data_IF_481044778703
#
_entry.id   IF_481044778703
#
_cell.length_a   1.000
_cell.length_b   1.000
_cell.length_c   1.000
_cell.angle_alpha   90.00
_cell.angle_beta   90.00
_cell.angle_gamma   90.00
#
_symmetry.space_group_name_H-M   'P 1'
#
loop_
_entity.id
_entity.type
_entity.pdbx_description
1 polymer ?
#
# COMPACT_ATOMS: atom_id res chain seq x y z
N UNK A 1 12.69 82.65 -64.25
CA UNK A 1 12.61 82.42 -62.40
C UNK A 1 11.74 81.73 -62.60
N UNK A 2 11.69 80.37 -62.23
CA UNK A 2 11.56 79.81 -60.64
C UNK A 2 9.95 80.02 -60.15
N UNK A 3 9.51 78.69 -60.21
CA UNK A 3 9.81 77.50 -59.06
C UNK A 3 9.41 76.61 -59.30
N UNK A 4 9.48 75.45 -59.89
CA UNK A 4 8.79 74.28 -60.44
C UNK A 4 8.57 73.71 -58.50
N UNK A 5 7.59 73.71 -57.95
CA UNK A 5 6.84 73.34 -56.10
C UNK A 5 7.23 71.95 -56.55
N UNK A 6 8.03 71.33 -56.10
CA UNK A 6 8.78 69.91 -55.87
C UNK A 6 7.45 69.27 -55.11
N UNK A 7 6.53 68.22 -55.72
CA UNK A 7 5.58 68.09 -54.23
C UNK A 7 5.82 67.71 -52.90
N UNK A 8 5.51 68.46 -52.00
CA UNK A 8 5.82 68.59 -50.36
C UNK A 8 5.42 66.61 -49.96
N UNK A 9 6.76 66.31 -49.46
CA UNK A 9 7.05 64.87 -49.57
C UNK A 9 6.07 64.52 -48.30
N UNK A 10 5.70 65.42 -47.19
CA UNK A 10 4.92 65.31 -46.50
C UNK A 10 3.24 65.25 -47.13
N UNK A 11 2.95 65.78 -48.00
CA UNK A 11 1.52 65.68 -48.59
C UNK A 11 1.85 64.56 -49.45
N UNK A 12 2.49 63.57 -50.08
CA UNK A 12 2.39 62.80 -50.75
C UNK A 12 2.34 61.56 -49.47
N UNK A 13 3.31 61.49 -48.44
CA UNK A 13 3.15 60.88 -47.52
C UNK A 13 1.60 60.48 -46.87
N UNK A 14 0.98 61.73 -46.33
CA UNK A 14 -0.45 62.04 -46.04
C UNK A 14 -1.37 61.30 -47.00
N UNK A 15 -1.62 61.61 -48.32
CA UNK A 15 -2.33 61.04 -49.36
C UNK A 15 -2.09 59.74 -49.43
N UNK A 16 -1.20 58.74 -49.19
CA UNK A 16 -0.77 57.60 -49.23
C UNK A 16 -1.34 56.80 -48.26
N UNK A 17 -0.90 57.50 -46.71
CA UNK A 17 -1.55 57.10 -45.41
C UNK A 17 -3.00 57.08 -45.92
N UNK A 18 -3.84 58.37 -46.32
CA UNK A 18 -5.17 58.49 -46.14
C UNK A 18 -5.85 57.51 -47.35
N UNK A 19 -5.02 57.08 -48.47
CA UNK A 19 -5.60 55.84 -49.17
C UNK A 19 -5.05 54.93 -48.38
N UNK A 20 -4.26 54.65 -48.26
CA UNK A 20 -4.14 52.94 -47.10
C UNK A 20 -5.82 52.76 -46.38
N UNK A 21 -5.26 53.89 -45.54
CA UNK A 21 -6.35 53.78 -44.14
C UNK A 21 -7.96 53.79 -44.72
N UNK A 22 -8.30 54.45 -45.84
CA UNK A 22 -9.26 54.17 -46.63
C UNK A 22 -9.59 52.72 -47.01
N UNK A 23 -8.63 52.07 -47.89
CA UNK A 23 -8.70 50.73 -48.31
C UNK A 23 -8.90 49.70 -47.20
N UNK A 24 -7.81 50.17 -45.81
CA UNK A 24 -7.61 49.51 -44.57
C UNK A 24 -9.22 49.48 -43.84
N UNK A 25 -10.16 50.70 -44.18
CA UNK A 25 -11.40 50.67 -43.54
C UNK A 25 -12.32 50.01 -44.43
N UNK A 26 -12.24 50.39 -45.37
CA UNK A 26 -13.13 49.41 -46.82
C UNK A 26 -12.81 47.65 -46.51
N UNK A 27 -12.08 47.38 -46.30
CA UNK A 27 -11.26 45.78 -46.36
C UNK A 27 -11.55 45.51 -44.92
N UNK A 28 -11.49 46.24 -44.06
CA UNK A 28 -11.84 45.90 -42.62
C UNK A 28 -12.93 45.93 -42.29
N UNK A 29 -14.36 46.53 -42.79
CA UNK A 29 -15.49 46.73 -42.82
C UNK A 29 -16.12 45.49 -43.01
N UNK A 30 -15.86 45.16 -44.57
CA UNK A 30 -16.36 43.83 -45.50
C UNK A 30 -15.65 42.98 -44.89
N UNK A 31 -14.51 42.32 -44.06
CA UNK A 31 -13.52 41.09 -43.49
C UNK A 31 -14.11 41.10 -42.19
N UNK A 32 -14.69 42.19 -41.16
CA UNK A 32 -14.90 41.85 -39.49
C UNK A 32 -16.80 41.61 -39.96
N UNK A 33 -17.16 42.07 -41.07
CA UNK A 33 -18.41 41.27 -41.22
C UNK A 33 -18.71 39.94 -41.48
N UNK A 34 -17.85 39.51 -42.30
CA UNK A 34 -17.13 37.85 -42.88
C UNK A 34 -17.26 36.71 -42.00
N UNK A 35 -18.04 35.79 -41.49
CA UNK A 35 -17.62 34.69 -40.50
C UNK A 35 -16.05 34.24 -41.23
N UNK A 36 -15.67 34.48 -42.82
CA UNK A 36 -14.40 33.98 -42.98
C UNK A 36 -13.54 34.50 -42.30
N UNK A 37 -13.36 35.84 -41.71
CA UNK A 37 -12.68 36.39 -40.46
C UNK A 37 -12.34 35.53 -39.00
N UNK A 38 -13.56 35.50 -38.74
CA UNK A 38 -13.51 34.42 -37.55
C UNK A 38 -12.91 33.41 -37.80
N UNK A 39 -13.00 32.31 -38.87
CA UNK A 39 -12.64 31.32 -39.23
C UNK A 39 -11.55 30.84 -39.70
N UNK A 40 -10.53 32.00 -40.23
CA UNK A 40 -9.36 32.53 -40.58
C UNK A 40 -8.33 32.54 -39.20
N UNK A 41 -9.08 33.37 -38.24
CA UNK A 41 -8.40 33.75 -36.73
C UNK A 41 -8.16 32.33 -36.12
N UNK A 42 -9.69 31.21 -36.56
CA UNK A 42 -9.55 29.90 -35.31
C UNK A 42 -8.63 29.05 -36.27
N UNK A 43 -8.06 29.27 -37.52
CA UNK A 43 -7.73 27.88 -38.46
C UNK A 43 -6.31 28.95 -37.95
N UNK A 44 -5.82 30.26 -37.67
CA UNK A 44 -4.69 30.73 -37.44
C UNK A 44 -3.88 30.18 -36.06
N UNK A 45 -4.92 30.41 -34.72
CA UNK A 45 -4.40 30.06 -33.53
C UNK A 45 -4.74 28.46 -33.06
N UNK A 46 -5.37 27.79 -34.30
CA UNK A 46 -4.94 26.51 -34.00
C UNK A 46 -3.42 26.10 -34.84
N UNK A 47 -3.29 26.71 -36.03
CA UNK A 47 -1.95 26.70 -36.54
C UNK A 47 -0.89 26.73 -35.25
N UNK A 48 -0.65 28.10 -34.66
CA UNK A 48 0.25 28.70 -33.58
C UNK A 48 0.00 27.32 -32.27
N UNK A 49 -0.58 26.97 -32.29
CA UNK A 49 -1.07 25.88 -31.00
C UNK A 49 -0.52 24.59 -31.60
N UNK A 50 -0.44 24.22 -33.01
CA UNK A 50 -0.21 22.72 -33.56
C UNK A 50 1.61 22.89 -33.48
N UNK A 51 1.79 24.41 -33.88
CA UNK A 51 3.26 24.78 -33.44
C UNK A 51 4.11 24.80 -32.74
N UNK A 52 3.54 25.09 -31.84
CA UNK A 52 3.78 24.85 -30.32
C UNK A 52 4.32 23.72 -29.95
N UNK A 53 3.15 22.34 -30.30
CA UNK A 53 3.25 21.25 -30.20
C UNK A 53 4.10 20.70 -30.81
N UNK A 54 4.54 20.91 -32.09
CA UNK A 54 5.39 20.19 -32.82
C UNK A 54 6.91 21.33 -32.46
N UNK A 55 7.35 21.65 -31.98
CA UNK A 55 8.32 22.75 -31.48
C UNK A 55 8.67 21.86 -29.86
N UNK A 56 7.71 21.72 -29.38
CA UNK A 56 7.90 20.77 -27.90
C UNK A 56 8.47 19.48 -28.17
N UNK A 57 7.75 18.75 -29.09
CA UNK A 57 7.91 17.37 -29.61
C UNK A 57 8.84 17.02 -30.59
N UNK A 58 9.37 18.39 -31.55
CA UNK A 58 10.71 18.11 -31.79
C UNK A 58 12.38 18.33 -30.22
N UNK A 59 11.84 19.01 -29.54
CA UNK A 59 12.72 19.28 -28.56
C UNK A 59 12.72 18.38 -27.97
N UNK A 60 11.56 17.05 -27.20
CA UNK A 60 11.43 16.20 -26.67
C UNK A 60 12.18 15.37 -27.80
N UNK A 61 12.35 15.10 -28.59
CA UNK A 61 13.03 14.31 -29.24
C UNK A 61 14.35 14.73 -29.45
N UNK A 62 14.68 15.53 -29.66
CA UNK A 62 16.13 16.06 -29.41
C UNK A 62 16.99 15.89 -28.11
N UNK A 63 16.24 15.74 -27.05
CA UNK A 63 16.52 15.70 -25.69
C UNK A 63 16.73 14.27 -25.49
N UNK A 64 15.60 13.54 -26.33
CA UNK A 64 15.85 11.95 -26.07
C UNK A 64 17.31 11.48 -26.65
N UNK A 65 17.36 12.04 -27.65
CA UNK A 65 18.80 11.71 -28.40
C UNK A 65 19.93 11.95 -27.53
N UNK A 66 20.22 13.07 -26.79
CA UNK A 66 21.09 13.63 -25.90
C UNK A 66 20.90 12.72 -24.86
N UNK A 67 20.07 11.62 -24.68
CA UNK A 67 20.05 10.87 -23.26
C UNK A 67 18.98 11.69 -22.19
N UNK A 68 18.57 12.66 -22.47
CA UNK A 68 18.22 13.76 -21.34
C UNK A 68 16.49 13.24 -20.96
N UNK A 69 16.24 12.87 -19.85
CA UNK A 69 14.43 12.53 -20.14
C UNK A 69 14.02 13.50 -19.96
N UNK A 70 12.25 13.13 -21.09
CA UNK A 70 11.71 14.70 -20.63
C UNK A 70 10.86 14.81 -19.64
N UNK A 71 10.08 16.13 -19.60
CA UNK A 71 9.61 16.40 -18.08
C UNK A 71 8.34 15.84 -18.09
N UNK A 72 7.73 14.80 -19.45
CA UNK A 72 7.04 13.80 -19.35
C UNK A 72 6.74 13.14 -18.44
N UNK A 73 7.99 12.34 -19.28
CA UNK A 73 8.52 10.98 -18.98
C UNK A 73 8.92 11.02 -17.26
N UNK A 74 9.58 11.86 -16.82
CA UNK A 74 9.73 12.76 -15.40
C UNK A 74 8.39 12.05 -14.54
N UNK A 75 7.09 12.98 -14.58
CA UNK A 75 6.16 13.04 -14.38
C UNK A 75 5.28 11.53 -14.49
N UNK A 76 5.43 10.88 -15.12
CA UNK A 76 5.17 9.36 -15.49
C UNK A 76 5.41 8.59 -14.32
N UNK A 77 6.85 8.61 -14.86
CA UNK A 77 7.81 7.47 -13.06
C UNK A 77 7.70 8.02 -12.21
N UNK A 78 7.70 9.45 -12.33
CA UNK A 78 6.89 9.68 -10.27
C UNK A 78 5.07 9.45 -9.77
N UNK A 79 4.80 9.32 -10.92
CA UNK A 79 3.52 8.53 -10.53
C UNK A 79 3.12 7.23 -10.59
N UNK A 80 4.54 6.58 -11.21
CA UNK A 80 4.39 4.94 -10.93
C UNK A 80 5.09 4.83 -9.98
N UNK A 81 6.11 5.64 -9.14
CA UNK A 81 6.43 5.39 -7.92
C UNK A 81 5.71 5.30 -6.62
N UNK A 82 4.93 6.42 -6.67
CA UNK A 82 3.48 6.54 -5.66
C UNK A 82 2.83 5.53 -5.53
N UNK A 83 2.28 5.41 -7.18
CA UNK A 83 1.60 3.83 -6.90
C UNK A 83 2.17 2.96 -6.34
N UNK A 84 3.89 2.50 -6.82
CA UNK A 84 4.24 1.96 -6.08
C UNK A 84 3.97 1.70 -4.38
N UNK A 85 4.57 3.22 -4.15
CA UNK A 85 4.56 3.39 -2.52
C UNK A 85 3.78 3.40 -2.11
N UNK A 86 2.10 3.72 -2.45
CA UNK A 86 1.24 2.99 -2.28
C UNK A 86 0.60 1.83 -1.78
N UNK A 87 1.15 0.81 -2.76
CA UNK A 87 0.65 -0.36 -2.80
C UNK A 87 1.34 -1.34 -1.81
N UNK A 88 2.91 -0.65 -1.88
CA UNK A 88 3.77 -1.12 -0.48
C UNK A 88 3.17 -0.90 0.71
N UNK A 89 2.83 0.34 0.76
CA UNK A 89 1.77 0.84 1.89
C UNK A 89 0.63 -0.36 2.64
N UNK A 90 -0.25 -0.45 1.13
CA UNK A 90 -1.15 -1.12 1.65
C UNK A 90 -1.15 -2.91 2.23
N UNK A 91 0.25 -3.36 1.03
CA UNK A 91 0.47 -4.75 1.55
C UNK A 91 1.66 -4.63 3.13
N UNK A 92 1.98 -3.30 3.50
CA UNK A 92 2.37 -3.46 4.90
C UNK A 92 1.35 -3.59 5.60
N UNK A 93 0.44 -2.38 5.17
CA UNK A 93 -0.49 -2.63 6.67
C UNK A 93 -1.79 -4.17 6.50
N UNK A 94 -1.84 -4.56 5.51
CA UNK A 94 -2.48 -6.16 5.32
C UNK A 94 -1.49 -7.16 6.12
N UNK A 95 0.12 -7.04 5.76
CA UNK A 95 0.98 -8.04 6.70
C UNK A 95 1.04 -7.97 7.80
N UNK A 96 0.78 -6.20 8.31
CA UNK A 96 0.71 -5.93 10.09
C UNK A 96 -0.75 -6.83 10.73
N UNK A 97 -1.69 -6.46 9.95
CA UNK A 97 -3.23 -6.91 9.70
C UNK A 97 -2.76 -8.42 10.03
N UNK A 98 -3.14 -9.01 9.17
CA UNK A 98 -2.57 -10.63 9.34
C UNK A 98 -1.65 -10.96 10.25
N UNK A 99 -0.34 -10.40 10.66
CA UNK A 99 0.19 -10.60 11.54
C UNK A 99 -0.20 -10.63 13.33
N UNK A 100 -0.71 -9.48 13.38
CA UNK A 100 -1.52 -8.88 14.40
C UNK A 100 -2.83 -9.33 15.00
N UNK A 101 -3.19 -9.76 13.77
CA UNK A 101 -4.99 -10.08 14.09
C UNK A 101 -5.49 -11.43 13.74
N UNK A 102 -3.94 -12.62 12.85
CA UNK A 102 -4.15 -13.44 12.36
C UNK A 102 -5.09 -14.48 13.42
N UNK A 103 -6.07 -14.82 12.69
CA UNK A 103 -6.77 -15.93 13.13
C UNK A 103 -6.23 -17.47 13.49
N UNK A 104 -5.12 -17.32 12.79
CA UNK A 104 -4.44 -18.66 12.39
C UNK A 104 -3.77 -19.03 14.16
N UNK A 105 -3.02 -18.12 14.79
CA UNK A 105 -2.73 -18.19 16.01
C UNK A 105 -3.86 -17.70 16.73
N UNK A 106 -4.87 -17.38 16.94
CA UNK A 106 -5.70 -17.84 17.97
C UNK A 106 -6.35 -19.09 17.65
N UNK A 107 -6.58 -19.87 16.86
CA UNK A 107 -7.09 -21.14 16.13
C UNK A 107 -6.02 -21.98 16.48
N UNK A 108 -4.70 -21.94 16.74
CA UNK A 108 -3.65 -22.77 16.87
C UNK A 108 -3.60 -23.05 18.58
N UNK A 109 -3.94 -21.93 19.29
CA UNK A 109 -4.02 -21.70 20.92
C UNK A 109 -5.28 -22.57 21.21
N UNK A 110 -6.24 -22.20 20.57
CA UNK A 110 -7.59 -23.05 20.29
C UNK A 110 -7.66 -24.78 20.44
N UNK A 111 -6.74 -24.85 19.64
CA UNK A 111 -7.06 -26.55 19.58
C UNK A 111 -5.31 -27.51 20.11
N UNK A 112 -4.69 -26.59 20.54
CA UNK A 112 -3.47 -26.75 21.47
C UNK A 112 -4.51 -27.41 22.98
N UNK A 113 -5.37 -25.82 23.07
CA UNK A 113 -5.85 -26.68 24.50
C UNK A 113 -7.17 -27.20 24.72
N UNK A 114 -7.68 -27.88 23.19
CA UNK A 114 -8.55 -28.87 23.09
C UNK A 114 -7.99 -30.34 23.17
N UNK A 115 -6.77 -30.37 22.68
CA UNK A 115 -5.62 -31.27 22.36
C UNK A 115 -4.87 -31.56 23.66
N UNK A 116 -4.64 -31.12 24.45
CA UNK A 116 -4.40 -30.91 26.09
C UNK A 116 -5.65 -31.13 26.86
N UNK A 117 -6.76 -30.85 26.64
CA UNK A 117 -7.79 -31.78 26.98
C UNK A 117 -8.19 -32.94 27.03
N UNK A 118 -8.23 -33.22 25.86
CA UNK A 118 -8.29 -34.79 25.17
C UNK A 118 -7.12 -35.68 25.60
N UNK A 119 -5.77 -35.17 26.00
CA UNK A 119 -4.80 -35.87 26.77
C UNK A 119 -5.05 -36.38 28.08
N UNK A 120 -5.66 -35.65 29.27
CA UNK A 120 -6.08 -35.84 29.74
C UNK A 120 -7.35 -36.64 30.34
N UNK A 121 -8.24 -36.52 29.40
CA UNK A 121 -9.35 -37.18 29.66
C UNK A 121 -8.83 -38.86 29.12
N UNK A 122 -7.87 -38.83 27.94
CA UNK A 122 -7.53 -40.51 27.45
C UNK A 122 -6.37 -40.97 28.91
N UNK A 123 -5.92 -40.16 29.69
CA UNK A 123 -5.16 -40.62 31.21
C UNK A 123 -6.30 -41.30 31.63
N UNK A 124 -7.84 -40.13 32.00
CA UNK A 124 -9.05 -40.59 33.10
C UNK A 124 -9.11 -41.89 32.42
N UNK A 125 -9.38 -42.43 30.93
CA UNK A 125 -10.15 -43.70 30.68
C UNK A 125 -8.98 -44.61 30.87
N UNK A 126 -7.91 -44.53 30.48
CA UNK A 126 -6.56 -45.57 30.86
C UNK A 126 -6.77 -45.72 32.39
N UNK A 127 -6.61 -44.86 33.46
CA UNK A 127 -6.58 -45.46 34.75
C UNK A 127 -8.42 -45.58 35.13
N UNK A 128 -8.88 -45.51 34.48
CA UNK A 128 -10.59 -46.56 34.55
C UNK A 128 -9.89 -47.37 34.48
N UNK A 129 -10.05 -47.89 33.23
CA UNK A 129 -9.74 -49.26 32.62
C UNK A 129 -8.73 -49.79 33.41
N UNK A 130 -7.81 -49.50 34.17
CA UNK A 130 -6.81 -49.77 34.87
C UNK A 130 -7.08 -50.28 36.70
N UNK A 131 -8.24 -49.46 37.06
CA UNK A 131 -9.36 -49.81 38.31
C UNK A 131 -10.70 -50.92 37.93
N UNK A 132 -10.92 -50.67 36.80
CA UNK A 132 -11.61 -52.03 36.53
C UNK A 132 -11.37 -53.00 36.34
N UNK A 133 -9.86 -53.59 36.10
CA UNK A 133 -9.21 -54.51 35.90
C UNK A 133 -8.73 -55.10 37.20
N UNK A 134 -7.86 -53.68 37.93
CA UNK A 134 -7.76 -54.32 39.57
C UNK A 134 -9.17 -54.66 40.14
N UNK A 135 -10.33 -53.77 40.08
CA UNK A 135 -11.98 -54.36 40.56
C UNK A 135 -12.14 -55.82 40.51
N UNK A 136 -11.52 -56.34 39.22
CA UNK A 136 -11.98 -57.64 39.04
C UNK A 136 -11.12 -58.72 38.89
N UNK A 137 -10.20 -58.18 39.84
CA UNK A 137 -9.19 -58.88 40.39
C UNK A 137 -8.62 -59.23 41.45
N UNK A 138 -9.55 -58.73 42.49
CA UNK A 138 -9.48 -59.03 44.24
C UNK A 138 -10.66 -59.20 45.44
N UNK A 139 -10.59 -59.91 45.97
CA UNK A 139 -12.13 -60.33 46.70
C UNK A 139 -12.36 -59.44 47.67
N UNK A 140 -13.72 -59.90 48.60
CA UNK A 140 -14.51 -59.36 49.44
C UNK A 140 -14.15 -59.30 51.17
N UNK A 141 -14.65 -58.58 51.75
CA UNK A 141 -13.74 -57.92 53.01
C UNK A 141 -14.34 -58.63 54.44
N UNK A 142 -13.74 -58.77 55.48
CA UNK A 142 -14.12 -58.62 56.87
C UNK A 142 -13.13 -57.70 58.04
N UNK A 143 -13.75 -57.32 58.50
CA UNK A 143 -13.61 -56.08 59.52
C UNK A 143 -13.18 -56.75 60.92
N UNK A 144 -12.13 -56.07 61.62
CA UNK A 144 -11.88 -55.87 62.76
C UNK A 144 -11.39 -54.68 63.46
N UNK A 145 -11.43 -54.00 64.59
CA UNK A 145 -11.10 -53.04 65.21
C UNK A 145 -9.94 -53.11 66.31
N UNK A 146 -8.77 -52.05 66.12
CA UNK A 146 -8.54 -51.11 67.48
C UNK A 146 -7.63 -51.77 68.47
N UNK A 147 -6.84 -52.07 68.87
CA UNK A 147 -6.09 -51.15 70.39
C UNK A 147 -4.55 -50.23 70.28
N UNK A 148 -4.59 -49.26 71.01
CA UNK A 148 -3.87 -48.43 71.41
C UNK A 148 -2.35 -48.53 72.54
N UNK A 149 -1.28 -48.23 72.13
CA UNK A 149 -0.86 -47.86 73.29
C UNK A 149 0.47 -48.08 73.74
N UNK A 150 1.22 -46.74 73.49
CA UNK A 150 2.29 -46.85 74.79
C UNK A 150 3.65 -47.90 74.94
N UNK A 151 5.26 -46.95 74.55
CA UNK A 151 6.00 -47.61 75.17
C UNK A 151 6.52 -47.11 76.60
N UNK A 152 7.97 -47.58 77.39
CA UNK A 152 9.19 -47.19 76.88
C UNK A 152 9.59 -48.51 77.43
N UNK A 153 11.00 -48.23 76.47
CA UNK A 153 12.39 -47.66 77.01
C UNK A 153 13.05 -48.59 78.57
N UNK A 154 13.91 -49.42 77.99
CA UNK A 154 15.66 -49.26 78.07
C UNK A 154 16.46 -50.75 78.57
N UNK A 155 17.14 -50.85 77.87
CA UNK A 155 18.38 -51.74 78.07
C UNK A 155 19.20 -51.71 79.22
N UNK A 156 19.72 -52.97 79.65
CA UNK A 156 20.63 -53.73 79.36
C UNK A 156 21.00 -54.51 80.73
N UNK A 157 22.47 -55.82 80.34
CA UNK A 157 22.00 -57.09 80.63
C UNK A 157 22.26 -57.44 82.54
N UNK A 158 23.21 -58.56 82.60
CA UNK A 158 23.36 -59.50 81.96
C UNK A 158 23.32 -61.41 82.50
N UNK A 159 23.43 -62.29 81.81
CA UNK A 159 24.12 -63.61 82.47
C UNK A 159 24.54 -64.65 81.32
N UNK A 160 25.24 -64.80 80.85
CA UNK A 160 26.35 -66.30 80.28
C UNK A 160 25.59 -67.43 81.29
N UNK A 161 25.21 -68.57 80.73
CA UNK A 161 25.90 -69.91 80.73
C UNK A 161 24.51 -70.91 81.08
N UNK A 162 24.22 -71.45 79.86
CA UNK A 162 24.72 -72.77 80.38
C UNK A 162 24.50 -74.02 79.04
N UNK A 163 25.74 -74.34 79.05
CA UNK A 163 25.67 -76.42 78.99
C UNK A 163 24.93 -76.37 77.66
N UNK A 164 25.49 -77.44 76.91
CA UNK A 164 26.63 -78.57 76.64
C UNK A 164 27.08 -78.79 75.67
#
# INVERSE_FOLDING_TARGET
MTQQTLPDPFTVWKSFYEKTEASWNDVLHETMQQEAYAEWMGQTQSAYLQFQDLIQKTTDAYLKQMNMPTREEISSVASLIINVEEKVEELDQKVEDELLNSPTLAEISKLKTTVARLDKKMDRVLKALQQVEEAATAPEPEKTSASTEAAPSKTTPPASQQKK
#
